data_IF_400594085132
#
_entry.id   IF_400594085132
#
_cell.length_a   1.000
_cell.length_b   1.000
_cell.length_c   1.000
_cell.angle_alpha   90.00
_cell.angle_beta   90.00
_cell.angle_gamma   90.00
#
_symmetry.space_group_name_H-M   'P 1'
#
loop_
_entity.id
_entity.type
_entity.pdbx_description
1 polymer ?
#
# COMPACT_ATOMS: atom_id res chain seq x y z
N UNK A 1 -8.03 -21.60 18.12
CA UNK A 1 -7.94 -20.39 17.58
C UNK A 1 -6.22 -21.13 17.60
N UNK A 2 -5.20 -21.35 16.46
CA UNK A 2 -4.04 -21.47 16.49
C UNK A 2 -2.96 -20.77 16.70
N UNK A 3 -2.13 -20.87 18.13
CA UNK A 3 -1.31 -19.83 18.42
C UNK A 3 -0.31 -19.41 17.70
N UNK A 4 -0.23 -18.07 17.38
CA UNK A 4 1.41 -17.73 16.08
C UNK A 4 2.25 -17.93 17.13
N UNK A 5 3.26 -18.24 16.21
CA UNK A 5 4.80 -18.71 16.77
C UNK A 5 5.31 -17.83 16.40
N UNK A 6 6.71 -17.45 17.02
CA UNK A 6 7.91 -16.60 16.41
C UNK A 6 8.13 -16.72 14.93
N UNK A 7 8.07 -17.77 14.61
CA UNK A 7 8.34 -17.64 13.02
C UNK A 7 7.46 -17.02 11.76
N UNK A 8 6.12 -17.10 12.07
CA UNK A 8 4.77 -16.98 11.99
C UNK A 8 5.16 -15.12 11.91
N UNK A 9 5.99 -14.75 12.77
CA UNK A 9 6.08 -13.26 13.14
C UNK A 9 7.17 -12.53 11.99
N UNK A 10 8.30 -13.85 11.93
CA UNK A 10 9.27 -13.66 10.77
C UNK A 10 8.50 -13.16 9.53
N UNK A 11 7.55 -14.77 9.31
CA UNK A 11 7.34 -14.36 7.80
C UNK A 11 6.18 -13.30 7.97
N UNK A 12 4.93 -12.72 8.45
CA UNK A 12 4.92 -11.51 8.49
C UNK A 12 5.24 -10.09 8.42
N UNK A 13 6.82 -10.38 8.90
CA UNK A 13 8.00 -8.66 8.96
C UNK A 13 7.89 -9.56 7.27
N UNK A 14 8.37 -10.41 6.80
CA UNK A 14 8.69 -10.12 4.90
C UNK A 14 7.26 -10.00 4.53
N UNK A 15 6.12 -10.49 4.44
CA UNK A 15 4.97 -10.07 3.72
C UNK A 15 4.43 -8.18 3.77
N UNK A 16 4.95 -7.47 5.06
CA UNK A 16 4.95 -6.03 5.05
C UNK A 16 5.54 -5.61 4.25
N UNK A 17 6.76 -6.10 3.92
CA UNK A 17 7.89 -5.09 3.12
C UNK A 17 7.22 -5.17 1.75
N UNK A 18 6.60 -6.75 1.23
CA UNK A 18 6.50 -7.14 0.30
C UNK A 18 5.15 -6.06 -0.14
N UNK A 19 4.10 -5.84 0.69
CA UNK A 19 3.04 -5.30 0.70
C UNK A 19 3.33 -3.90 0.46
N UNK A 20 4.09 -3.29 1.09
CA UNK A 20 4.79 -2.11 1.25
C UNK A 20 5.20 -1.46 0.23
N UNK A 21 6.13 -2.13 -0.75
CA UNK A 21 6.57 -2.04 -2.03
C UNK A 21 5.70 -2.30 -2.80
N UNK A 22 4.39 -3.37 -3.06
CA UNK A 22 3.70 -3.66 -4.50
C UNK A 22 2.87 -2.66 -4.15
N UNK A 23 2.18 -2.12 -2.99
CA UNK A 23 1.55 -0.66 -3.30
C UNK A 23 1.80 0.57 -3.75
N UNK A 24 3.38 0.52 -3.88
CA UNK A 24 3.72 1.50 -4.20
C UNK A 24 3.74 1.47 -5.60
N UNK A 25 4.03 0.18 -6.14
CA UNK A 25 4.01 -0.15 -7.41
C UNK A 25 2.65 0.48 -7.94
N UNK A 26 1.46 -0.25 -7.34
CA UNK A 26 0.25 0.08 -7.93
C UNK A 26 -0.06 1.81 -7.72
N UNK A 27 0.69 2.70 -6.56
CA UNK A 27 0.18 4.16 -6.59
C UNK A 27 0.73 4.68 -8.08
N UNK A 28 1.82 4.05 -7.89
CA UNK A 28 2.96 5.03 -9.49
C UNK A 28 2.02 4.65 -10.95
N UNK A 29 1.36 3.28 -10.90
CA UNK A 29 0.84 2.89 -12.18
C UNK A 29 -0.80 3.86 -12.60
N UNK A 30 -0.85 3.70 -11.48
CA UNK A 30 -2.38 4.26 -11.26
C UNK A 30 -2.19 5.70 -11.32
N UNK A 31 -1.33 6.38 -10.85
CA UNK A 31 -1.11 7.66 -11.41
C UNK A 31 -0.68 8.41 -12.35
N UNK A 32 -0.05 7.44 -13.19
CA UNK A 32 0.09 7.55 -14.80
C UNK A 32 -0.75 7.32 -15.84
N UNK A 33 -2.49 6.55 -15.04
CA UNK A 33 -3.37 5.97 -15.63
C UNK A 33 -3.93 7.22 -15.45
N UNK A 34 -4.11 7.88 -14.26
CA UNK A 34 -4.93 8.94 -13.96
C UNK A 34 -4.82 10.12 -14.30
N UNK A 35 -3.48 10.63 -14.91
CA UNK A 35 -2.95 11.92 -15.74
C UNK A 35 -3.25 11.90 -17.12
N UNK A 36 -3.14 10.28 -17.80
CA UNK A 36 -3.33 9.88 -19.28
C UNK A 36 -5.48 10.50 -19.49
N UNK A 37 -5.86 9.92 -18.29
CA UNK A 37 -7.32 10.23 -18.56
C UNK A 37 -8.21 11.47 -17.95
N UNK A 38 -7.37 12.70 -17.46
CA UNK A 38 -7.91 13.56 -16.72
C UNK A 38 -7.90 14.72 -18.11
N UNK A 39 -8.04 14.22 -19.59
CA UNK A 39 -9.08 15.11 -20.43
C UNK A 39 -9.64 14.27 -21.08
N UNK A 40 -9.84 13.17 -20.87
CA UNK A 40 -10.83 12.33 -21.41
C UNK A 40 -12.18 12.04 -20.60
N UNK A 41 -11.66 11.30 -19.25
CA UNK A 41 -13.12 10.98 -18.57
C UNK A 41 -12.36 12.08 -17.18
N UNK A 42 -12.53 13.17 -17.09
CA UNK A 42 -11.94 13.80 -15.54
C UNK A 42 -12.61 13.21 -14.17
N UNK A 43 -13.59 13.01 -14.44
CA UNK A 43 -14.51 12.08 -13.40
C UNK A 43 -14.08 10.78 -12.94
N UNK A 44 -13.59 9.95 -14.06
CA UNK A 44 -12.87 8.64 -13.14
C UNK A 44 -11.17 8.81 -13.19
N UNK A 45 -10.63 9.90 -13.81
CA UNK A 45 -9.32 10.50 -13.10
C UNK A 45 -9.19 10.96 -11.36
N UNK A 46 -10.31 11.61 -11.51
CA UNK A 46 -11.05 12.08 -10.06
C UNK A 46 -10.71 10.71 -9.12
N UNK A 47 -11.59 10.03 -9.17
CA UNK A 47 -11.96 9.01 -8.47
C UNK A 47 -10.71 8.11 -8.48
N UNK A 48 -9.75 7.76 -9.29
CA UNK A 48 -8.28 7.31 -9.01
C UNK A 48 -7.84 8.23 -8.50
N UNK A 49 -7.56 9.34 -7.96
CA UNK A 49 -6.98 10.11 -7.42
C UNK A 49 -6.99 9.77 -5.64
N UNK A 50 -7.93 9.52 -5.57
CA UNK A 50 -9.14 9.87 -4.40
C UNK A 50 -8.73 8.38 -4.02
N UNK A 51 -8.66 7.18 -4.41
CA UNK A 51 -8.02 5.72 -4.57
C UNK A 51 -6.65 5.62 -4.37
N UNK A 52 -5.95 6.74 -4.95
CA UNK A 52 -4.51 6.59 -4.43
C UNK A 52 -4.12 7.43 -3.28
N UNK A 53 -4.78 8.15 -2.92
CA UNK A 53 -4.87 9.06 -1.64
C UNK A 53 -4.92 7.97 -0.37
N UNK A 54 -5.79 7.13 -0.63
CA UNK A 54 -6.33 5.91 0.34
C UNK A 54 -5.00 4.54 0.55
N UNK A 55 -4.47 4.21 -0.95
CA UNK A 55 -3.40 3.57 -0.50
C UNK A 55 -1.88 4.19 -0.07
N UNK A 56 -1.69 5.16 -0.68
CA UNK A 56 -0.75 5.83 0.38
C UNK A 56 -1.15 5.93 1.54
N UNK A 57 -2.26 6.17 2.66
CA UNK A 57 -2.70 6.08 3.61
C UNK A 57 -2.34 4.25 4.46
N UNK A 58 -2.95 3.74 3.55
CA UNK A 58 -2.72 2.23 4.04
C UNK A 58 -1.16 1.85 4.04
N UNK A 59 -0.56 2.56 3.30
CA UNK A 59 0.88 2.25 2.68
C UNK A 59 1.75 3.02 3.67
N UNK A 60 0.93 4.01 4.79
CA UNK A 60 1.95 4.59 5.59
C UNK A 60 1.64 3.90 7.15
N UNK A 61 0.56 3.48 7.26
CA UNK A 61 -0.22 2.56 7.92
C UNK A 61 0.85 1.08 8.21
N UNK A 62 1.02 0.62 6.90
CA UNK A 62 2.17 -0.45 7.23
C UNK A 62 3.62 -0.25 7.13
N UNK A 63 4.20 1.30 7.14
CA UNK A 63 5.28 1.35 7.48
C UNK A 63 5.72 1.44 9.20
N UNK A 64 4.18 1.92 9.27
CA UNK A 64 4.38 2.62 10.63
C UNK A 64 4.23 1.24 11.73
N UNK A 65 3.34 -0.22 11.06
CA UNK A 65 3.47 -1.13 11.81
C UNK A 65 4.70 -2.25 11.56
N UNK A 66 5.85 -2.26 10.31
CA UNK A 66 7.17 -2.43 9.87
C UNK A 66 7.81 -1.88 11.07
N UNK A 67 7.75 -0.53 10.99
CA UNK A 67 8.68 0.54 12.33
C UNK A 67 8.63 -0.33 13.52
N UNK A 68 7.30 -0.10 13.73
CA UNK A 68 7.07 -0.71 15.11
C UNK A 68 7.65 -2.32 15.49
N UNK A 69 7.06 -3.40 14.74
CA UNK A 69 7.44 -4.56 14.43
C UNK A 69 9.54 -4.28 14.69
N UNK A 70 9.70 -3.65 14.87
CA UNK A 70 11.57 -3.53 14.17
C UNK A 70 12.22 -3.45 15.68
N UNK A 71 11.47 -2.26 16.18
CA UNK A 71 11.58 -1.89 18.01
C UNK A 71 11.44 -2.77 18.43
N UNK A 72 10.66 -3.62 18.53
CA UNK A 72 10.07 -4.86 20.15
C UNK A 72 10.70 -5.77 19.79
#
# INVERSE_FOLDING_TARGET
MEKLSEKDAEVFQVLLVHWINHNGEHVEGYREWSEKMADVRPEVAGEIDKAIDDMQQAGRKLMEAKIKFQES
#
